data_IF_069625988916
#
_entry.id   IF_069625988916
#
_cell.length_a   1.000
_cell.length_b   1.000
_cell.length_c   1.000
_cell.angle_alpha   90.00
_cell.angle_beta   90.00
_cell.angle_gamma   90.00
#
_symmetry.space_group_name_H-M   'P 1'
#
loop_
_entity.id
_entity.type
_entity.pdbx_description
1 polymer ?
#
# COMPACT_ATOMS: atom_id res chain seq x y z
N UNK A 1 15.63 8.63 -33.57
CA UNK A 1 14.87 9.15 -32.34
C UNK A 1 16.33 8.16 -31.37
N UNK A 2 16.60 9.69 -30.42
CA UNK A 2 17.31 9.15 -29.10
C UNK A 2 17.15 8.36 -28.23
N UNK A 3 17.99 7.55 -27.78
CA UNK A 3 17.41 7.03 -26.77
C UNK A 3 18.24 7.04 -25.08
N UNK A 4 16.83 7.53 -24.67
CA UNK A 4 17.12 7.93 -23.33
C UNK A 4 18.77 7.31 -22.71
N UNK A 5 18.94 7.74 -21.98
CA UNK A 5 20.27 7.19 -20.72
C UNK A 5 19.05 6.98 -19.50
N UNK A 6 20.10 5.84 -18.71
CA UNK A 6 19.38 5.46 -17.78
C UNK A 6 19.88 6.10 -16.67
N UNK A 7 19.23 6.23 -15.36
CA UNK A 7 19.60 7.09 -14.34
C UNK A 7 19.31 5.71 -12.97
N UNK A 8 19.80 5.82 -11.55
CA UNK A 8 19.25 5.58 -10.52
C UNK A 8 17.71 5.67 -10.58
N UNK A 9 17.14 4.69 -10.25
CA UNK A 9 15.55 4.57 -9.76
C UNK A 9 15.04 4.50 -11.05
N UNK A 10 15.67 4.06 -12.13
CA UNK A 10 15.04 3.71 -13.78
C UNK A 10 14.46 2.19 -13.43
N UNK A 11 13.15 1.77 -13.68
CA UNK A 11 12.36 0.96 -13.94
C UNK A 11 13.13 -0.44 -14.63
N UNK A 12 12.83 -1.30 -14.56
CA UNK A 12 13.26 -2.50 -15.42
C UNK A 12 11.76 -3.53 -15.87
N UNK A 13 11.94 -4.16 -17.22
CA UNK A 13 10.88 -5.04 -17.33
C UNK A 13 10.68 -6.00 -15.97
N UNK A 14 11.88 -6.37 -15.36
CA UNK A 14 11.61 -7.54 -14.11
C UNK A 14 10.78 -6.91 -13.23
N UNK A 15 10.61 -5.72 -13.15
CA UNK A 15 9.39 -4.90 -11.83
C UNK A 15 10.37 -4.28 -11.08
N UNK A 16 11.80 -4.62 -10.74
CA UNK A 16 12.62 -4.27 -10.07
C UNK A 16 13.09 -2.14 -10.66
N UNK A 17 14.36 -2.37 -10.33
CA UNK A 17 14.90 -1.04 -9.95
C UNK A 17 16.56 -0.84 -9.75
N UNK A 18 16.98 0.47 -10.81
CA UNK A 18 18.41 0.50 -10.87
C UNK A 18 18.71 1.22 -9.59
N UNK A 19 19.87 0.81 -9.13
CA UNK A 19 20.22 0.74 -7.47
C UNK A 19 21.77 1.77 -7.85
N UNK A 20 22.73 1.61 -8.40
CA UNK A 20 23.54 2.22 -8.61
C UNK A 20 24.17 2.66 -9.85
N UNK A 21 25.18 3.97 -9.77
CA UNK A 21 25.06 4.78 -10.69
C UNK A 21 26.65 5.35 -10.70
N UNK A 22 27.20 6.17 -11.77
CA UNK A 22 28.33 7.21 -11.22
C UNK A 22 27.91 8.13 -11.10
N UNK A 23 28.40 8.82 -9.76
CA UNK A 23 27.94 10.09 -9.16
C UNK A 23 29.05 10.90 -10.28
N UNK A 24 29.91 10.69 -10.70
CA UNK A 24 30.86 11.27 -11.95
C UNK A 24 30.21 11.99 -12.68
N UNK A 25 28.60 11.34 -12.91
CA UNK A 25 27.74 11.88 -14.16
C UNK A 25 26.36 12.35 -13.83
N UNK A 26 25.95 13.01 -13.98
CA UNK A 26 24.13 12.55 -13.01
C UNK A 26 23.66 13.95 -14.57
N UNK A 27 22.38 12.85 -14.73
CA UNK A 27 21.45 13.41 -16.17
C UNK A 27 20.28 14.14 -14.39
N UNK A 28 19.62 15.35 -14.80
CA UNK A 28 18.80 16.00 -14.00
C UNK A 28 18.98 15.81 -12.17
N UNK A 29 20.41 16.04 -12.02
CA UNK A 29 20.78 15.88 -10.80
C UNK A 29 20.78 14.06 -10.13
N UNK A 30 21.18 13.38 -10.52
CA UNK A 30 20.64 11.95 -10.59
C UNK A 30 21.78 10.98 -10.88
N UNK A 31 22.39 10.58 -10.38
CA UNK A 31 23.64 9.40 -11.11
C UNK A 31 23.35 8.48 -12.76
N UNK A 32 23.81 8.98 -13.22
CA UNK A 32 23.69 8.27 -14.52
C UNK A 32 24.12 6.56 -14.28
N UNK A 33 23.48 5.67 -15.02
CA UNK A 33 24.03 4.31 -14.75
C UNK A 33 24.88 3.82 -15.77
N UNK A 34 25.59 2.95 -15.77
CA UNK A 34 26.68 2.56 -16.72
C UNK A 34 26.79 0.48 -16.95
N UNK A 35 27.51 -0.03 -17.32
CA UNK A 35 27.78 -1.28 -17.72
C UNK A 35 28.27 -1.57 -16.20
N UNK A 36 27.97 -2.60 -15.80
CA UNK A 36 28.62 -2.89 -14.32
C UNK A 36 27.96 -2.54 -12.92
N UNK A 37 26.91 -1.71 -13.42
CA UNK A 37 25.88 -0.99 -12.40
C UNK A 37 24.74 -2.48 -12.21
N UNK A 38 23.70 -2.21 -10.78
CA UNK A 38 23.58 -2.88 -10.16
C UNK A 38 21.69 -2.41 -10.30
N UNK A 39 20.67 -3.19 -10.54
CA UNK A 39 19.76 -3.33 -10.60
C UNK A 39 18.73 -4.29 -9.65
N UNK A 40 17.77 -3.97 -9.22
CA UNK A 40 16.70 -5.62 -8.31
C UNK A 40 16.00 -6.04 -9.56
N UNK A 41 15.93 -7.44 -9.70
CA UNK A 41 15.02 -7.75 -10.10
C UNK A 41 14.03 -8.91 -9.65
N UNK A 42 12.95 -8.65 -8.71
CA UNK A 42 11.81 -8.98 -8.48
C UNK A 42 11.25 -10.15 -9.01
N UNK A 43 11.25 -10.54 -10.64
CA UNK A 43 10.64 -11.37 -10.95
C UNK A 43 11.81 -12.71 -11.22
N UNK A 44 13.63 -12.41 -10.84
CA UNK A 44 14.31 -13.49 -10.61
C UNK A 44 14.96 -13.53 -9.42
N UNK A 45 14.22 -12.81 -8.14
CA UNK A 45 14.66 -12.62 -7.09
C UNK A 45 16.28 -12.50 -6.68
N UNK A 46 16.76 -11.18 -7.82
CA UNK A 46 17.78 -11.54 -7.78
C UNK A 46 18.58 -9.74 -8.03
N UNK A 47 19.67 -9.70 -7.73
CA UNK A 47 20.51 -8.41 -7.82
C UNK A 47 21.33 -8.53 -9.08
N UNK A 48 20.59 -7.84 -10.61
CA UNK A 48 21.17 -8.15 -12.06
C UNK A 48 21.81 -6.95 -12.21
N UNK A 49 23.19 -7.22 -12.90
CA UNK A 49 23.82 -6.04 -13.22
C UNK A 49 23.66 -5.96 -14.73
N UNK A 50 23.91 -4.63 -14.76
CA UNK A 50 24.18 -4.19 -16.60
C UNK A 50 25.05 -4.40 -17.46
N UNK A 51 24.59 -5.29 -18.39
CA UNK A 51 25.54 -5.48 -19.43
C UNK A 51 25.95 -5.22 -20.64
N UNK A 52 25.36 -4.77 -21.17
CA UNK A 52 25.02 -3.75 -22.69
C UNK A 52 24.68 -1.93 -22.30
N UNK A 53 25.36 -1.33 -23.32
CA UNK A 53 25.90 0.16 -23.06
C UNK A 53 25.85 0.91 -24.18
N UNK A 54 26.13 2.40 -24.16
CA UNK A 54 26.71 2.80 -25.65
C UNK A 54 27.16 2.64 -25.95
N UNK A 55 28.34 2.27 -27.15
CA UNK A 55 29.28 1.95 -27.56
C UNK A 55 30.35 3.58 -27.64
N UNK A 56 30.03 4.51 -27.76
CA UNK A 56 30.31 6.08 -27.76
C UNK A 56 30.38 7.11 -26.73
N UNK A 57 29.22 7.13 -25.79
CA UNK A 57 29.04 7.66 -24.61
C UNK A 57 29.74 6.41 -23.58
N UNK A 58 30.81 7.36 -22.59
CA UNK A 58 31.45 6.17 -21.51
C UNK A 58 31.50 7.42 -20.35
N UNK A 59 31.63 7.12 -19.32
CA UNK A 59 31.69 7.39 -17.93
C UNK A 59 32.93 7.18 -16.75
N UNK A 60 33.92 7.81 -16.57
CA UNK A 60 34.97 7.18 -16.33
C UNK A 60 35.53 5.75 -16.85
N UNK A 61 35.62 5.74 -18.61
CA UNK A 61 35.75 4.25 -19.31
C UNK A 61 34.39 3.34 -19.46
N UNK A 62 33.33 3.65 -18.39
CA UNK A 62 32.50 2.84 -18.61
C UNK A 62 31.42 3.21 -19.83
N UNK A 63 30.79 2.10 -20.53
CA UNK A 63 29.55 2.57 -21.58
C UNK A 63 28.49 3.04 -20.46
N UNK A 64 27.79 3.86 -20.89
CA UNK A 64 26.62 4.75 -19.98
C UNK A 64 25.13 3.40 -20.71
N UNK A 65 24.53 3.18 -20.02
CA UNK A 65 22.98 2.54 -19.77
C UNK A 65 22.22 3.32 -20.31
N UNK A 66 21.42 2.31 -21.57
CA UNK A 66 20.30 3.24 -22.10
C UNK A 66 19.14 2.33 -22.09
N UNK A 67 17.84 3.55 -22.28
CA UNK A 67 16.40 2.42 -22.70
C UNK A 67 16.69 1.22 -23.35
N UNK A 68 16.16 0.51 -22.71
CA UNK A 68 16.54 -1.14 -23.82
C UNK A 68 17.24 -1.93 -23.63
N UNK A 69 18.35 -1.56 -23.09
CA UNK A 69 19.78 -2.41 -22.61
C UNK A 69 19.16 -3.26 -21.39
N UNK A 70 19.90 -4.37 -21.50
CA UNK A 70 20.00 -5.37 -21.18
C UNK A 70 20.66 -6.10 -19.50
N UNK A 71 19.90 -6.99 -18.98
CA UNK A 71 20.45 -7.40 -17.35
C UNK A 71 20.92 -8.73 -17.36
N UNK A 72 21.82 -9.01 -16.44
CA UNK A 72 22.52 -10.45 -16.70
C UNK A 72 21.61 -11.24 -15.97
N UNK A 73 20.22 -11.13 -15.84
CA UNK A 73 18.87 -11.95 -15.47
C UNK A 73 18.16 -11.92 -16.89
N UNK A 74 18.52 -11.77 -18.00
CA UNK A 74 17.25 -11.54 -19.17
C UNK A 74 16.36 -10.36 -19.21
N UNK A 75 16.72 -9.51 -18.10
CA UNK A 75 15.55 -8.27 -17.86
C UNK A 75 15.97 -7.44 -18.97
N UNK A 76 15.29 -5.81 -19.28
CA UNK A 76 15.81 -4.53 -19.70
C UNK A 76 15.36 -3.71 -18.90
N UNK A 77 16.45 -2.64 -19.05
CA UNK A 77 16.11 -1.88 -18.34
C UNK A 77 15.00 -0.58 -19.21
N UNK A 78 14.28 0.19 -18.55
CA UNK A 78 12.82 0.99 -19.15
C UNK A 78 13.53 2.41 -18.49
N UNK A 79 13.16 3.62 -19.73
CA UNK A 79 13.15 5.02 -18.76
C UNK A 79 11.98 5.24 -18.26
N UNK A 80 12.58 6.69 -17.13
CA UNK A 80 11.56 7.41 -16.26
C UNK A 80 11.09 8.41 -17.19
N UNK A 81 9.71 8.01 -17.03
CA UNK A 81 8.93 9.18 -17.48
C UNK A 81 8.69 10.62 -17.23
N UNK A 82 9.50 11.41 -17.45
CA UNK A 82 8.81 12.64 -16.95
C UNK A 82 7.74 13.13 -17.48
N UNK A 83 6.76 13.38 -16.46
CA UNK A 83 5.47 13.67 -16.49
C UNK A 83 5.04 15.22 -17.10
N UNK A 84 5.01 15.35 -18.36
CA UNK A 84 5.12 17.09 -18.81
C UNK A 84 3.48 17.40 -18.65
N UNK A 85 3.37 17.87 -17.81
CA UNK A 85 1.68 18.77 -17.41
C UNK A 85 1.85 20.01 -18.40
N UNK A 86 0.67 19.74 -19.66
CA UNK A 86 0.77 20.91 -20.27
C UNK A 86 -0.56 21.90 -19.85
N UNK A 87 0.07 22.59 -19.03
CA UNK A 87 -0.12 24.21 -18.78
C UNK A 87 -1.24 24.63 -20.27
N UNK A 88 -2.41 24.06 -20.44
CA UNK A 88 -3.20 24.86 -21.51
C UNK A 88 -4.25 25.47 -20.35
N UNK A 89 -4.24 27.09 -20.92
CA UNK A 89 -4.72 28.10 -20.24
C UNK A 89 -5.88 28.39 -19.98
N UNK A 90 -6.27 29.03 -18.78
CA UNK A 90 -7.46 29.57 -18.55
C UNK A 90 -7.61 30.58 -17.05
N UNK A 91 -7.25 32.04 -17.21
CA UNK A 91 -6.84 32.77 -16.15
C UNK A 91 -8.15 32.70 -15.02
N UNK A 92 -7.58 33.41 -13.93
CA UNK A 92 -8.73 34.37 -13.20
C UNK A 92 -6.99 34.29 -11.68
N UNK A 93 -6.63 35.90 -12.21
CA UNK A 93 -5.82 36.49 -11.60
C UNK A 93 -6.52 36.83 -9.62
N UNK A 94 -5.42 36.83 -9.05
CA UNK A 94 -5.41 37.48 -7.97
C UNK A 94 -4.06 37.68 -7.69
N UNK A 95 -3.45 38.85 -7.49
CA UNK A 95 -2.18 40.11 -7.19
C UNK A 95 -1.88 39.36 -5.78
N UNK A 96 -0.44 38.63 -5.56
CA UNK A 96 0.75 39.67 -5.88
C UNK A 96 1.17 40.45 -4.49
N UNK A 97 2.36 39.30 -4.12
CA UNK A 97 3.51 40.06 -3.23
C UNK A 97 4.27 39.25 -3.38
N UNK A 98 5.55 40.58 -4.52
CA UNK A 98 6.93 40.15 -4.82
C UNK A 98 7.88 39.73 -4.45
N UNK A 99 8.77 39.61 -5.10
CA UNK A 99 10.34 39.56 -5.08
C UNK A 99 10.93 40.03 -6.44
N UNK A 100 11.16 41.02 -6.91
CA UNK A 100 12.29 41.47 -7.80
C UNK A 100 13.95 41.39 -7.23
N UNK A 101 14.32 41.09 -7.90
CA UNK A 101 15.48 40.85 -8.15
C UNK A 101 17.00 40.54 -7.40
N UNK A 102 17.99 39.49 -8.36
CA UNK A 102 18.93 39.17 -8.14
C UNK A 102 20.22 39.85 -7.32
N UNK A 103 20.95 38.53 -7.15
CA UNK A 103 22.88 38.60 -6.84
C UNK A 103 23.15 40.03 -5.52
N UNK A 104 23.82 39.17 -4.65
CA UNK A 104 25.56 39.07 -4.14
C UNK A 104 25.78 38.19 -4.18
N UNK A 105 26.56 37.82 -4.61
CA UNK A 105 28.11 37.09 -3.88
C UNK A 105 28.89 37.54 -3.07
N UNK A 106 28.79 37.30 -1.23
CA UNK A 106 29.42 37.08 -0.29
C UNK A 106 29.35 35.44 0.03
N UNK A 107 30.45 35.38 -0.16
CA UNK A 107 31.31 34.11 0.72
C UNK A 107 31.14 34.42 2.20
N UNK A 108 30.48 34.02 3.29
CA UNK A 108 30.49 32.96 4.71
C UNK A 108 30.71 31.65 4.26
N UNK A 109 31.35 31.40 5.26
CA UNK A 109 31.77 29.76 5.88
C UNK A 109 30.67 29.91 6.08
N UNK A 110 29.23 28.93 5.73
CA UNK A 110 28.55 27.98 6.73
C UNK A 110 28.98 26.36 6.34
N UNK A 111 29.31 26.22 7.73
CA UNK A 111 29.07 24.26 7.60
C UNK A 111 27.83 24.19 7.21
N UNK A 112 27.80 23.49 6.48
CA UNK A 112 25.79 22.14 6.25
C UNK A 112 26.44 21.56 7.48
N UNK A 113 26.49 21.86 8.52
CA UNK A 113 26.35 21.26 9.87
C UNK A 113 24.69 20.47 9.54
N UNK A 114 24.91 19.38 8.98
CA UNK A 114 23.41 18.28 8.77
C UNK A 114 23.38 18.17 10.52
N UNK A 115 21.92 18.90 10.81
CA UNK A 115 21.67 19.05 12.10
C UNK A 115 21.12 17.73 12.71
N UNK A 116 22.32 16.97 13.42
CA UNK A 116 22.34 15.99 14.18
C UNK A 116 21.64 16.24 15.05
N UNK A 117 20.30 16.92 15.42
CA UNK A 117 19.41 16.87 16.51
C UNK A 117 18.57 15.77 16.21
N UNK A 118 18.58 15.08 17.60
CA UNK A 118 17.72 14.04 18.23
C UNK A 118 16.08 14.97 17.68
N UNK A 119 15.30 13.59 16.83
CA UNK A 119 14.04 14.69 16.53
C UNK A 119 12.88 13.56 17.88
N UNK A 120 12.37 14.51 18.43
CA UNK A 120 11.25 14.19 19.25
C UNK A 120 10.30 12.75 18.69
N UNK A 121 9.55 12.22 19.36
CA UNK A 121 8.65 11.15 18.48
C UNK A 121 9.20 9.54 18.51
N UNK A 122 8.14 8.73 18.06
CA UNK A 122 8.01 7.45 18.20
C UNK A 122 8.42 6.61 16.84
N UNK A 123 9.31 5.58 16.61
CA UNK A 123 10.05 5.44 15.64
C UNK A 123 9.46 3.88 15.12
N UNK A 124 9.11 3.77 13.83
CA UNK A 124 8.43 2.20 14.10
C UNK A 124 9.24 1.95 12.47
N UNK A 125 9.54 0.75 12.43
CA UNK A 125 10.44 0.13 11.28
C UNK A 125 9.19 0.20 10.14
N UNK A 126 9.09 0.54 9.14
CA UNK A 126 8.43 0.49 8.21
C UNK A 126 8.62 -0.53 7.23
N UNK A 127 9.47 -1.74 6.83
CA UNK A 127 8.83 -3.31 6.44
C UNK A 127 8.53 -4.19 7.29
N UNK A 128 8.67 -4.21 9.00
CA UNK A 128 8.35 -5.34 9.84
C UNK A 128 7.08 -4.62 11.25
N UNK A 129 6.76 -3.21 10.87
CA UNK A 129 6.03 -2.82 11.74
C UNK A 129 6.33 -3.00 13.17
N UNK A 130 7.54 -3.01 13.35
CA UNK A 130 7.88 -3.21 14.93
C UNK A 130 8.79 -1.97 15.50
N UNK A 131 8.28 -1.81 16.93
CA UNK A 131 8.74 -0.38 17.34
C UNK A 131 10.38 -0.36 17.67
N UNK A 132 10.95 0.48 17.06
CA UNK A 132 11.99 0.56 17.33
C UNK A 132 12.64 1.44 18.84
N UNK A 133 11.87 2.40 18.76
CA UNK A 133 12.16 3.43 20.25
C UNK A 133 11.34 4.51 20.12
N UNK A 134 11.81 5.65 21.32
CA UNK A 134 11.03 6.99 20.89
C UNK A 134 12.49 7.99 21.68
N UNK A 135 12.20 8.74 21.26
CA UNK A 135 12.65 10.20 21.56
C UNK A 135 11.98 10.78 22.09
N UNK A 136 12.66 11.77 23.49
CA UNK A 136 11.76 13.04 24.20
C UNK A 136 12.69 13.94 24.29
N UNK A 137 14.05 14.14 23.90
CA UNK A 137 15.04 14.69 24.65
C UNK A 137 15.50 15.74 23.77
N UNK A 138 14.69 15.43 22.02
CA UNK A 138 15.01 16.36 20.98
C UNK A 138 14.42 17.26 20.47
N UNK A 139 14.59 17.75 18.61
CA UNK A 139 13.16 18.76 18.56
C UNK A 139 11.88 18.05 18.35
N UNK A 140 10.92 19.07 17.97
CA UNK A 140 9.50 18.73 17.36
C UNK A 140 8.94 18.41 18.51
N UNK A 141 7.73 17.07 18.31
CA UNK A 141 6.47 16.65 19.06
C UNK A 141 6.55 15.49 19.70
N UNK A 142 6.90 15.56 20.46
CA UNK A 142 6.48 14.57 21.48
C UNK A 142 5.77 12.88 21.08
N UNK A 143 4.78 13.53 20.40
CA UNK A 143 3.84 12.41 20.07
C UNK A 143 3.76 12.24 18.20
N UNK A 144 4.80 12.81 17.73
CA UNK A 144 4.97 12.83 16.49
C UNK A 144 5.68 11.05 15.98
N UNK A 145 4.71 10.39 14.78
CA UNK A 145 4.99 9.59 14.40
C UNK A 145 6.21 9.52 13.01
N UNK A 146 6.78 8.56 13.37
CA UNK A 146 8.12 8.34 12.13
C UNK A 146 8.19 7.01 12.11
N UNK A 147 8.19 6.38 10.37
CA UNK A 147 8.70 5.73 9.55
C UNK A 147 10.69 5.41 9.86
N UNK A 148 10.69 4.33 9.78
CA UNK A 148 12.48 4.58 9.86
C UNK A 148 12.96 2.54 9.12
N UNK A 149 14.08 2.56 9.12
CA UNK A 149 14.57 1.24 8.45
C UNK A 149 15.70 0.91 9.51
N UNK A 150 14.81 0.74 11.15
CA UNK A 150 15.97 0.27 12.24
C UNK A 150 16.89 1.41 12.67
N UNK A 151 17.58 1.25 13.77
CA UNK A 151 18.59 1.89 14.55
C UNK A 151 19.29 2.27 14.24
N UNK A 152 20.39 3.18 13.96
CA UNK A 152 21.78 3.97 14.19
C UNK A 152 22.12 4.54 14.58
N UNK A 153 23.12 3.39 16.24
CA UNK A 153 23.35 4.68 17.12
C UNK A 153 22.73 4.58 18.30
N UNK A 154 22.29 6.03 18.42
CA UNK A 154 21.22 6.57 19.56
C UNK A 154 20.00 7.11 18.21
N UNK A 155 20.22 7.20 16.95
CA UNK A 155 19.24 7.36 16.79
C UNK A 155 18.81 6.52 15.32
N UNK A 156 17.90 6.58 14.10
CA UNK A 156 17.08 6.01 13.57
C UNK A 156 17.53 6.01 11.74
N UNK A 157 17.55 5.05 11.00
CA UNK A 157 17.92 5.12 9.64
C UNK A 157 16.69 5.62 8.63
N UNK A 158 17.26 6.77 7.85
CA UNK A 158 15.65 7.22 6.85
C UNK A 158 14.71 7.17 7.46
N UNK A 159 14.71 8.06 8.67
CA UNK A 159 13.89 8.54 9.64
C UNK A 159 12.94 9.29 8.46
N UNK A 160 11.25 8.59 8.42
CA UNK A 160 10.34 9.95 7.68
C UNK A 160 9.38 10.24 9.05
N UNK A 161 8.73 11.72 8.81
CA UNK A 161 8.11 12.17 9.80
C UNK A 161 6.44 11.55 8.67
N UNK A 162 5.50 11.47 9.49
CA UNK A 162 4.29 10.55 8.84
C UNK A 162 3.16 11.38 9.48
N UNK A 163 2.21 11.68 8.77
CA UNK A 163 1.03 12.89 8.70
C UNK A 163 -0.28 11.95 9.94
N UNK A 164 0.24 11.55 11.24
CA UNK A 164 -0.53 11.30 12.20
C UNK A 164 0.28 10.88 13.76
N UNK A 165 -0.12 11.01 14.48
CA UNK A 165 -0.08 11.12 15.83
C UNK A 165 0.45 9.78 16.56
N UNK A 166 0.92 9.41 17.11
CA UNK A 166 1.56 8.00 17.71
C UNK A 166 0.07 7.54 18.50
N UNK A 167 -0.49 8.33 19.00
CA UNK A 167 -1.69 8.03 19.65
C UNK A 167 -2.96 7.36 18.92
N UNK A 168 -3.12 8.20 18.16
CA UNK A 168 -4.04 8.17 16.82
C UNK A 168 -3.82 6.17 16.21
N UNK A 169 -2.39 6.34 15.63
CA UNK A 169 -1.99 5.15 15.48
C UNK A 169 -1.96 4.35 15.92
N UNK A 170 -1.65 4.19 17.17
CA UNK A 170 -2.07 3.30 18.10
C UNK A 170 -3.63 2.47 18.08
N UNK A 171 -4.59 3.54 18.02
CA UNK A 171 -5.55 3.63 17.70
C UNK A 171 -6.50 2.59 16.65
N UNK A 172 -5.73 3.20 15.77
CA UNK A 172 -6.01 2.84 14.44
C UNK A 172 -5.51 1.51 14.09
N UNK A 173 -4.01 0.89 14.81
CA UNK A 173 -3.42 -0.21 14.88
C UNK A 173 -4.49 -1.21 15.43
N UNK A 174 -4.78 -0.59 16.79
CA UNK A 174 -5.60 -1.43 17.72
C UNK A 174 -7.00 -2.11 17.01
N UNK A 175 -8.15 -1.30 16.33
CA UNK A 175 -9.06 -1.54 16.06
C UNK A 175 -8.77 -2.46 14.72
N UNK A 176 -7.89 -2.30 13.91
CA UNK A 176 -7.82 -2.98 12.82
C UNK A 176 -7.11 -4.34 12.99
N UNK A 177 -6.19 -4.59 13.79
CA UNK A 177 -5.86 -5.63 14.66
C UNK A 177 -7.19 -6.51 15.38
N UNK A 178 -8.12 -6.08 15.84
CA UNK A 178 -9.17 -6.86 16.17
C UNK A 178 -10.32 -7.37 15.04
N UNK A 179 -10.22 -6.62 13.74
CA UNK A 179 -10.66 -6.89 12.54
C UNK A 179 -10.23 -8.45 11.50
N UNK A 180 -8.92 -7.87 11.84
CA UNK A 180 -8.34 -9.22 11.35
C UNK A 180 -8.42 -10.80 11.49
N UNK A 181 -8.44 -11.30 10.84
CA UNK A 181 -8.78 -12.60 10.81
C UNK A 181 -7.26 -13.69 10.96
N UNK A 182 -6.28 -13.87 10.30
CA UNK A 182 -5.35 -14.17 9.76
C UNK A 182 -4.03 -12.77 9.69
N UNK A 183 -2.68 -13.65 10.60
CA UNK A 183 -1.79 -12.26 11.04
C UNK A 183 -1.04 -12.07 10.22
N UNK A 184 -1.11 -12.94 8.54
CA UNK A 184 -0.03 -12.22 7.63
C UNK A 184 -0.35 -11.33 6.40
N UNK A 185 -0.45 -11.60 5.47
CA UNK A 185 -0.85 -10.53 4.34
C UNK A 185 -1.91 -9.41 4.71
N UNK A 186 -2.98 -10.24 5.11
CA UNK A 186 -4.21 -10.15 4.92
C UNK A 186 -4.50 -8.58 6.63
N UNK A 187 -3.75 -8.61 7.03
CA UNK A 187 -3.65 -7.63 8.11
C UNK A 187 -2.80 -6.27 7.18
N UNK A 188 -1.52 -6.42 6.82
CA UNK A 188 -0.45 -5.22 5.87
C UNK A 188 -2.09 -4.86 5.08
N UNK A 189 -2.97 -5.33 3.98
CA UNK A 189 -3.98 -5.08 2.98
C UNK A 189 -5.29 -4.09 3.91
N UNK A 190 -5.63 -4.67 5.50
CA UNK A 190 -6.59 -3.76 5.55
C UNK A 190 -6.33 -2.65 6.41
N UNK A 191 -4.69 -2.35 6.51
CA UNK A 191 -4.69 -0.93 6.82
C UNK A 191 -4.16 -0.01 5.88
N UNK A 192 -4.13 -0.36 4.31
CA UNK A 192 -3.90 0.26 3.04
C UNK A 192 -5.72 0.23 3.25
N UNK A 193 -6.37 -0.43 2.89
CA UNK A 193 -7.99 -0.43 2.66
C UNK A 193 -8.53 0.85 3.35
N UNK A 194 -8.32 0.20 4.83
CA UNK A 194 -9.35 1.69 5.81
C UNK A 194 -8.69 2.71 5.43
N UNK A 195 -7.27 3.03 5.14
CA UNK A 195 -7.22 4.11 4.61
C UNK A 195 -6.72 4.80 3.01
N UNK A 196 -7.06 4.00 2.59
CA UNK A 196 -7.84 4.51 0.84
C UNK A 196 -9.36 4.81 1.34
N UNK A 197 -10.05 4.15 1.96
CA UNK A 197 -11.65 4.60 2.00
C UNK A 197 -11.46 5.64 3.22
N UNK A 198 -10.68 6.10 4.43
CA UNK A 198 -10.73 7.66 5.15
C UNK A 198 -10.28 8.50 4.10
N UNK A 199 -9.50 7.93 2.73
CA UNK A 199 -8.88 9.15 1.57
C UNK A 199 -10.03 9.52 1.13
N UNK A 200 -10.77 8.56 0.17
CA UNK A 200 -12.00 8.88 -0.69
C UNK A 200 -12.92 9.49 0.20
N UNK A 201 -13.11 9.50 1.05
CA UNK A 201 -14.17 10.29 2.28
C UNK A 201 -13.45 11.94 2.76
N UNK A 202 -12.49 11.89 2.61
CA UNK A 202 -11.41 13.09 3.45
C UNK A 202 -11.44 13.14 4.50
N UNK A 203 -11.21 12.27 5.21
CA UNK A 203 -11.57 11.74 6.66
C UNK A 203 -10.43 11.50 7.54
N UNK A 204 -10.38 11.57 8.45
CA UNK A 204 -8.97 11.10 9.43
C UNK A 204 -9.44 9.63 9.41
N UNK A 205 -8.65 8.68 9.46
CA UNK A 205 -8.87 7.08 9.51
C UNK A 205 -9.53 6.67 11.25
N UNK A 206 -9.32 7.30 12.07
CA UNK A 206 -9.83 7.06 13.33
C UNK A 206 -11.39 7.58 13.43
N UNK A 207 -11.84 8.71 12.70
CA UNK A 207 -12.99 9.04 12.60
C UNK A 207 -13.84 8.12 11.78
N UNK A 208 -12.88 7.42 10.78
CA UNK A 208 -13.52 6.03 10.09
C UNK A 208 -13.99 4.99 10.61
N UNK A 209 -13.03 5.01 11.39
CA UNK A 209 -13.11 3.39 12.35
C UNK A 209 -14.39 3.31 13.46
N UNK A 210 -14.32 4.38 13.98
CA UNK A 210 -15.55 4.75 14.79
C UNK A 210 -17.12 4.92 14.41
N UNK A 211 -17.29 4.09 13.22
CA UNK A 211 -18.28 4.42 12.48
C UNK A 211 -18.66 2.91 12.53
N UNK A 212 -20.05 2.36 11.68
CA UNK A 212 -20.01 0.97 11.44
C UNK A 212 -19.08 0.38 10.75
N UNK A 213 -18.31 1.35 10.15
CA UNK A 213 -17.02 0.49 9.05
C UNK A 213 -15.98 -0.64 9.50
N UNK A 214 -16.27 -0.72 10.92
CA UNK A 214 -15.51 -1.78 12.13
C UNK A 214 -16.91 -2.21 12.70
N UNK A 215 -16.57 -3.31 13.34
CA UNK A 215 -17.22 -4.04 13.92
C UNK A 215 -16.92 -3.95 15.02
N UNK A 216 -15.93 -3.55 15.71
CA UNK A 216 -15.17 -3.61 16.88
C UNK A 216 -16.22 -3.16 17.50
N UNK A 217 -16.59 -3.42 19.20
CA UNK A 217 -17.10 -2.82 19.87
C UNK A 217 -16.78 -1.02 20.82
N UNK A 218 -18.11 -0.30 20.28
CA UNK A 218 -17.39 1.07 20.85
C UNK A 218 -16.59 0.98 22.13
N UNK A 219 -16.80 0.54 23.42
CA UNK A 219 -16.16 0.60 24.30
C UNK A 219 -14.88 -0.08 24.21
N UNK A 220 -14.11 -0.71 23.18
CA UNK A 220 -12.91 -1.12 22.71
C UNK A 220 -12.25 -0.11 21.73
N UNK A 221 -12.41 0.87 21.09
CA UNK A 221 -12.23 1.46 19.97
C UNK A 221 -11.63 2.27 20.49
N UNK A 222 -10.96 2.84 21.38
CA UNK A 222 -10.26 3.53 22.56
C UNK A 222 -9.09 3.22 23.11
N UNK A 223 -8.81 2.05 23.33
CA UNK A 223 -8.01 0.84 23.48
C UNK A 223 -7.08 1.45 22.69
N UNK A 224 -5.41 1.45 22.97
CA UNK A 224 -4.21 1.67 22.42
C UNK A 224 -3.45 0.60 21.84
N UNK A 225 -3.07 0.21 20.77
CA UNK A 225 -2.31 -0.79 21.03
C UNK A 225 -0.92 -0.59 21.24
N UNK A 226 -0.64 -1.50 22.41
CA UNK A 226 1.00 -1.09 23.06
C UNK A 226 2.50 -1.62 22.05
N UNK A 227 3.08 -0.63 22.10
CA UNK A 227 4.07 -0.57 21.32
C UNK A 227 4.94 -1.94 21.24
N UNK A 228 4.98 -2.19 22.54
CA UNK A 228 5.67 -3.68 23.22
C UNK A 228 5.19 -4.72 22.74
N UNK A 229 4.04 -5.04 22.08
CA UNK A 229 3.19 -6.20 21.66
C UNK A 229 3.85 -5.93 20.05
N UNK A 230 4.34 -7.50 20.30
CA UNK A 230 5.06 -7.45 18.80
C UNK A 230 4.74 -9.07 18.30
N UNK A 231 4.03 -9.75 18.68
CA UNK A 231 2.83 -10.30 17.69
C UNK A 231 2.70 -10.24 16.47
N UNK A 232 2.97 -10.89 15.20
CA UNK A 232 2.95 -11.25 13.66
C UNK A 232 1.78 -10.03 13.24
N UNK A 233 0.41 -10.58 14.44
CA UNK A 233 -0.81 -9.92 13.57
C UNK A 233 -0.71 -8.27 13.99
N UNK A 234 -0.21 -7.90 15.21
CA UNK A 234 0.19 -6.41 15.54
C UNK A 234 0.86 -5.42 14.30
N UNK A 235 2.22 -6.79 14.63
CA UNK A 235 2.76 -6.09 13.81
C UNK A 235 2.72 -6.11 11.63
N UNK A 236 2.51 -6.25 11.52
CA UNK A 236 2.06 -6.36 9.89
C UNK A 236 0.53 -5.61 10.15
N UNK A 237 -0.39 -5.13 11.03
CA UNK A 237 -1.17 -4.27 10.87
C UNK A 237 -0.86 -2.65 11.15
N UNK A 238 0.37 -2.94 12.08
CA UNK A 238 1.54 -1.38 11.84
C UNK A 238 1.79 -1.60 10.61
N UNK A 239 2.96 -2.31 9.82
CA UNK A 239 3.16 -2.39 9.04
C UNK A 239 2.51 -1.62 7.03
N UNK A 240 1.17 -2.57 7.18
CA UNK A 240 0.37 -1.35 6.23
C UNK A 240 -0.33 -0.15 6.51
N UNK A 241 -0.24 0.09 7.90
CA UNK A 241 -0.81 1.74 8.18
C UNK A 241 0.26 2.52 8.12
N UNK A 242 1.70 2.11 8.25
CA UNK A 242 3.25 3.02 8.00
C UNK A 242 3.23 2.31 6.62
N UNK A 243 3.48 2.10 6.26
CA UNK A 243 3.55 1.65 4.31
C UNK A 243 2.79 3.06 3.93
N UNK A 244 1.16 2.71 4.13
CA UNK A 244 0.32 3.55 3.50
C UNK A 244 0.99 5.50 3.20
N UNK A 245 1.00 5.32 4.86
CA UNK A 245 1.65 6.66 5.54
C UNK A 245 2.40 7.15 4.57
N UNK A 246 3.66 6.47 4.46
CA UNK A 246 5.02 6.71 3.69
C UNK A 246 4.38 6.42 2.49
N UNK A 247 3.47 6.23 1.40
CA UNK A 247 3.53 5.94 0.59
C UNK A 247 4.22 5.08 0.05
N UNK A 248 4.02 3.93 0.27
CA UNK A 248 4.63 3.23 -0.72
C UNK A 248 2.94 2.32 -1.26
N UNK A 249 3.46 1.39 -2.59
CA UNK A 249 2.44 1.02 -3.10
C UNK A 249 1.51 -0.27 -2.85
N UNK A 250 0.38 -0.01 -2.93
CA UNK A 250 -0.76 -0.34 -2.48
C UNK A 250 -1.08 -1.88 -2.79
N UNK A 251 -0.78 -2.55 -1.77
CA UNK A 251 -1.10 -4.34 -2.45
C UNK A 251 -2.53 -4.55 -2.44
N UNK A 252 -3.07 -3.90 -2.32
CA UNK A 252 -4.87 -3.81 -2.53
C UNK A 252 -5.39 -3.15 -3.86
N UNK A 253 -4.43 -2.31 -4.78
CA UNK A 253 -5.01 -1.89 -5.57
C UNK A 253 -6.16 -0.73 -5.67
N UNK A 254 -6.02 -0.28 -4.39
CA UNK A 254 -6.73 1.21 -4.05
C UNK A 254 -8.53 0.55 -3.75
N UNK A 255 -8.30 -0.82 -2.87
CA UNK A 255 -9.31 -1.53 -1.89
C UNK A 255 -10.25 -0.44 -0.86
N UNK A 256 -11.50 -0.48 -0.77
CA UNK A 256 -11.85 0.47 0.21
C UNK A 256 -13.13 -0.17 1.15
N UNK A 257 -13.12 -1.98 0.67
CA UNK A 257 -13.90 -2.39 1.64
C UNK A 257 -13.32 -3.75 1.20
N UNK A 258 -13.41 -4.89 2.76
CA UNK A 258 -13.19 -6.11 2.54
C UNK A 258 -14.50 -7.03 3.18
N UNK A 259 -14.44 -7.81 2.92
CA UNK A 259 -15.31 -9.38 3.42
C UNK A 259 -14.34 -10.48 3.87
N UNK A 260 -15.09 -11.24 5.02
CA UNK A 260 -15.01 -12.37 4.93
C UNK A 260 -15.82 -13.63 4.82
N UNK A 261 -15.37 -14.76 5.49
CA UNK A 261 -16.12 -15.59 5.11
C UNK A 261 -17.75 -15.57 4.90
N UNK A 262 -18.02 -14.47 5.74
CA UNK A 262 -19.58 -14.37 5.51
C UNK A 262 -20.34 -13.87 4.15
N UNK A 263 -19.61 -13.66 3.09
CA UNK A 263 -19.46 -13.41 2.03
C UNK A 263 -19.98 -14.54 1.16
N UNK A 264 -18.88 -15.38 1.21
CA UNK A 264 -18.82 -16.57 1.07
C UNK A 264 -19.89 -17.75 1.12
N UNK A 265 -20.55 -17.68 2.42
CA UNK A 265 -21.30 -18.55 2.96
C UNK A 265 -22.53 -17.91 3.01
N UNK A 266 -23.15 -16.75 2.91
CA UNK A 266 -24.44 -16.00 3.39
C UNK A 266 -25.09 -16.30 1.78
N UNK A 267 -24.33 -15.38 0.92
CA UNK A 267 -24.37 -14.80 -0.33
C UNK A 267 -26.10 -14.18 -0.82
N UNK A 268 -27.41 -14.87 -1.35
CA UNK A 268 -28.36 -14.59 -1.25
C UNK A 268 -29.39 -14.63 -0.02
N UNK A 269 -28.67 -15.54 1.03
CA UNK A 269 -29.42 -15.64 2.33
C UNK A 269 -28.48 -16.04 3.45
N UNK A 270 -28.84 -14.63 4.49
CA UNK A 270 -28.18 -14.28 5.33
C UNK A 270 -28.43 -15.30 6.71
N UNK A 271 -28.04 -15.09 7.81
CA UNK A 271 -29.08 -14.69 9.65
C UNK A 271 -29.63 -13.96 10.25
N UNK A 272 -29.63 -13.11 9.22
CA UNK A 272 -30.42 -11.90 9.58
C UNK A 272 -31.95 -11.73 9.07
N UNK A 273 -33.07 -10.78 9.76
CA UNK A 273 -34.54 -10.89 9.45
C UNK A 273 -34.57 -11.41 7.82
N UNK A 274 -35.31 -11.97 8.10
CA UNK A 274 -36.19 -12.46 6.56
C UNK A 274 -35.43 -13.06 5.55
N UNK A 275 -33.92 -13.32 5.94
CA UNK A 275 -32.78 -14.34 5.22
C UNK A 275 -32.19 -13.17 4.06
N UNK A 276 -32.07 -12.32 4.68
CA UNK A 276 -31.95 -10.77 3.75
C UNK A 276 -30.71 -11.41 2.56
N UNK A 277 -30.20 -10.91 1.81
CA UNK A 277 -28.79 -11.35 0.82
C UNK A 277 -27.49 -10.63 1.79
N UNK A 278 -26.57 -11.14 1.65
CA UNK A 278 -25.85 -10.22 1.95
C UNK A 278 -25.65 -8.80 1.81
N UNK A 279 -25.12 -8.03 2.49
CA UNK A 279 -24.73 -6.80 2.37
C UNK A 279 -24.44 -6.02 1.17
N UNK A 280 -23.27 -6.73 0.46
CA UNK A 280 -22.61 -6.62 -1.12
C UNK A 280 -23.94 -6.84 -2.21
N UNK A 281 -24.57 -7.66 -1.99
CA UNK A 281 -25.59 -8.53 -3.26
C UNK A 281 -27.25 -7.35 -2.80
N UNK A 282 -27.03 -6.43 -1.70
CA UNK A 282 -28.06 -5.53 -1.45
C UNK A 282 -27.58 -3.89 -1.87
N UNK A 283 -26.35 -3.63 -2.52
CA UNK A 283 -25.81 -2.60 -2.63
C UNK A 283 -25.05 -1.78 -3.51
N UNK A 284 -25.05 -3.05 -4.17
CA UNK A 284 -24.17 -2.61 -5.33
C UNK A 284 -24.68 -3.08 -6.59
N UNK A 285 -24.70 -2.90 -7.87
CA UNK A 285 -25.51 -3.12 -8.80
C UNK A 285 -24.60 -4.55 -9.55
N UNK A 286 -23.86 -4.87 -9.00
CA UNK A 286 -22.62 -5.74 -10.30
C UNK A 286 -21.22 -6.26 -8.85
N UNK A 287 -21.25 -7.33 -8.73
CA UNK A 287 -20.02 -7.87 -8.26
C UNK A 287 -19.67 -8.74 -9.30
N UNK A 288 -18.31 -8.38 -9.10
CA UNK A 288 -16.79 -8.91 -10.17
C UNK A 288 -16.25 -9.71 -9.27
N UNK A 289 -15.77 -11.10 -9.28
CA UNK A 289 -14.29 -11.64 -8.81
C UNK A 289 -13.36 -12.36 -10.29
N UNK A 290 -12.69 -12.21 -9.93
CA UNK A 290 -11.27 -13.04 -11.39
C UNK A 290 -11.48 -14.58 -10.67
N UNK A 291 -11.82 -15.06 -11.58
CA UNK A 291 -11.60 -16.92 -11.27
C UNK A 291 -10.41 -16.95 -10.31
N UNK A 292 -8.85 -16.61 -10.81
CA UNK A 292 -8.05 -16.86 -9.85
C UNK A 292 -8.20 -16.33 -8.08
N UNK A 293 -8.76 -14.87 -8.24
CA UNK A 293 -9.18 -14.20 -6.55
C UNK A 293 -10.09 -15.50 -5.92
N UNK A 294 -11.38 -15.61 -6.35
CA UNK A 294 -12.15 -16.46 -6.22
C UNK A 294 -11.69 -17.73 -5.52
N UNK A 295 -10.57 -18.64 -6.68
CA UNK A 295 -10.69 -20.06 -6.26
C UNK A 295 -9.48 -19.48 -4.58
N UNK A 296 -8.69 -18.91 -5.21
CA UNK A 296 -7.53 -18.49 -3.53
C UNK A 296 -8.68 -18.00 -2.58
N UNK A 297 -9.67 -17.23 -2.50
CA UNK A 297 -10.64 -17.32 -1.51
C UNK A 297 -11.40 -18.39 -1.00
N UNK A 298 -12.05 -19.27 -2.36
CA UNK A 298 -12.65 -20.43 -1.60
C UNK A 298 -12.11 -21.57 -0.28
N UNK A 299 -10.52 -21.20 -1.58
CA UNK A 299 -9.48 -22.20 -0.82
C UNK A 299 -8.80 -21.91 0.67
N UNK A 300 -8.96 -20.65 0.71
CA UNK A 300 -8.60 -20.30 2.37
C UNK A 300 -9.89 -19.96 3.35
N UNK A 301 -10.68 -20.22 2.78
CA UNK A 301 -11.91 -20.69 3.07
C UNK A 301 -12.31 -21.78 3.98
N UNK A 302 -12.29 -22.74 2.95
CA UNK A 302 -11.86 -24.40 3.17
C UNK A 302 -10.81 -24.43 4.36
N UNK A 303 -9.80 -24.18 4.12
CA UNK A 303 -8.92 -24.61 5.27
C UNK A 303 -9.68 -24.39 6.72
N UNK A 304 -10.09 -23.79 6.95
CA UNK A 304 -11.02 -22.78 7.94
C UNK A 304 -12.18 -23.77 8.46
N UNK A 305 -12.74 -23.81 6.77
CA UNK A 305 -13.74 -25.33 7.49
C UNK A 305 -13.69 -26.07 6.45
N UNK A 306 -13.28 -27.13 6.44
CA UNK A 306 -12.93 -28.24 6.10
C UNK A 306 -14.36 -28.97 5.45
N UNK A 307 -15.16 -29.24 6.42
CA UNK A 307 -16.48 -29.15 5.87
C UNK A 307 -17.24 -28.74 4.71
N UNK A 308 -17.23 -27.41 4.33
CA UNK A 308 -17.57 -26.95 3.67
C UNK A 308 -18.86 -26.19 4.16
N UNK A 309 -18.84 -26.30 5.71
CA UNK A 309 -19.77 -25.25 6.25
C UNK A 309 -19.49 -24.62 7.30
N UNK A 310 -20.44 -23.36 7.70
CA UNK A 310 -20.43 -22.41 8.85
C UNK A 310 -21.48 -22.42 9.82
N UNK A 311 -21.15 -22.89 10.83
CA UNK A 311 -22.36 -22.75 12.09
C UNK A 311 -22.41 -21.30 12.61
N UNK A 312 -23.59 -21.12 12.65
CA UNK A 312 -23.50 -19.13 13.35
C UNK A 312 -24.45 -19.47 14.62
N UNK A 313 -24.13 -19.76 15.76
CA UNK A 313 -24.65 -20.17 16.82
C UNK A 313 -25.33 -18.92 17.01
N UNK A 314 -25.02 -17.98 17.55
CA UNK A 314 -26.21 -17.07 17.77
C UNK A 314 -27.35 -16.61 16.88
N UNK A 315 -27.63 -17.64 15.81
CA UNK A 315 -28.55 -17.24 14.81
C UNK A 315 -29.31 -18.51 15.11
N UNK A 316 -28.81 -19.27 15.49
CA UNK A 316 -29.62 -21.14 15.41
C UNK A 316 -28.99 -21.09 13.60
N UNK A 317 -28.09 -20.36 12.80
CA UNK A 317 -28.04 -20.49 11.24
C UNK A 317 -26.90 -21.31 11.27
N UNK A 318 -26.91 -22.09 9.61
CA UNK A 318 -25.73 -23.38 9.44
C UNK A 318 -26.25 -22.91 7.31
N UNK A 319 -24.79 -22.58 6.87
CA UNK A 319 -25.16 -21.77 5.31
C UNK A 319 -23.58 -23.31 5.33
N UNK A 320 -24.12 -23.73 3.90
CA UNK A 320 -23.24 -24.00 3.29
C UNK A 320 -21.15 -23.28 2.31
N UNK A 321 -20.30 -23.64 2.44
CA UNK A 321 -19.23 -23.11 1.96
C UNK A 321 -18.80 -23.82 0.43
N UNK A 322 -18.80 -22.85 -0.85
CA UNK A 322 -19.66 -21.85 -1.31
C UNK A 322 -21.17 -21.95 -1.02
N UNK A 323 -21.67 -20.92 -0.83
CA UNK A 323 -23.21 -20.87 -1.05
C UNK A 323 -23.86 -21.16 -2.75
N UNK A 324 -25.23 -21.40 -2.39
CA UNK A 324 -25.77 -21.79 -3.71
C UNK A 324 -25.52 -20.80 -5.13
N UNK A 325 -25.36 -19.58 -4.78
CA UNK A 325 -25.23 -18.61 -5.49
C UNK A 325 -24.11 -18.82 -6.41
N UNK A 326 -22.75 -18.96 -5.67
CA UNK A 326 -21.76 -19.26 -6.25
C UNK A 326 -21.29 -20.37 -7.09
N UNK A 327 -22.15 -21.67 -7.00
CA UNK A 327 -22.35 -22.83 -7.59
C UNK A 327 -23.03 -22.80 -8.93
N UNK A 328 -24.29 -21.76 -8.70
CA UNK A 328 -24.78 -21.66 -10.77
C UNK A 328 -23.75 -21.22 -11.41
N UNK A 329 -24.07 -22.13 -12.74
CA UNK A 329 -23.08 -21.79 -13.57
C UNK A 329 -23.54 -20.54 -14.11
N UNK A 330 -24.26 -19.79 -13.64
CA UNK A 330 -25.39 -18.63 -14.50
C UNK A 330 -24.39 -17.19 -14.14
N UNK A 331 -23.90 -17.48 -13.04
CA UNK A 331 -23.29 -16.49 -12.48
C UNK A 331 -21.43 -16.47 -12.66
N UNK A 332 -20.85 -17.50 -13.74
CA UNK A 332 -19.93 -17.18 -14.07
C UNK A 332 -19.86 -17.67 -15.32
N UNK A 333 -18.95 -16.15 -15.82
CA UNK A 333 -18.86 -16.09 -17.48
C UNK A 333 -17.13 -15.47 -17.66
N UNK A 334 -16.65 -16.78 -18.65
CA UNK A 334 -15.38 -16.87 -18.86
C UNK A 334 -14.40 -17.19 -17.40
N UNK A 335 -14.83 -17.70 -16.67
CA UNK A 335 -14.52 -17.85 -15.78
C UNK A 335 -14.45 -17.32 -14.32
N UNK A 336 -15.02 -16.02 -14.57
CA UNK A 336 -14.94 -14.97 -13.67
C UNK A 336 -16.66 -15.00 -13.03
N UNK A 337 -16.33 -15.01 -12.03
CA UNK A 337 -18.25 -14.55 -11.11
C UNK A 337 -18.15 -13.42 -11.60
N UNK A 338 -19.41 -13.12 -11.85
CA UNK A 338 -20.30 -11.66 -12.45
C UNK A 338 -21.89 -12.12 -11.76
N UNK A 339 -22.27 -11.43 -10.85
CA UNK A 339 -23.49 -11.26 -10.91
C UNK A 339 -23.79 -9.71 -10.52
N UNK A 340 -25.31 -9.62 -11.05
CA UNK A 340 -26.18 -8.75 -11.31
C UNK A 340 -26.90 -8.54 -10.37
N UNK A 341 -27.11 -7.61 -9.49
CA UNK A 341 -27.85 -7.72 -8.44
C UNK A 341 -29.50 -7.29 -8.28
N UNK A 342 -30.46 -7.07 -7.72
CA UNK A 342 -31.35 -6.59 -7.95
C UNK A 342 -31.50 -5.50 -7.15
N UNK A 343 -30.79 -4.75 -6.51
CA UNK A 343 -29.78 -3.36 -5.68
C UNK A 343 -30.80 -2.45 -6.83
N UNK A 344 -31.81 -2.05 -6.86
CA UNK A 344 -32.49 -0.84 -7.70
C UNK A 344 -32.19 0.49 -7.38
N UNK A 345 -31.65 0.74 -6.33
CA UNK A 345 -31.32 1.91 -5.90
C UNK A 345 -29.36 2.28 -5.64
N UNK A 346 -28.72 1.23 -6.48
CA UNK A 346 -27.64 1.16 -6.01
C UNK A 346 -26.83 1.95 -7.61
N UNK A 347 -25.72 2.65 -7.34
CA UNK A 347 -25.18 3.59 -8.26
C UNK A 347 -24.09 2.71 -8.74
N UNK A 348 -23.52 2.39 -7.98
CA UNK A 348 -21.74 2.00 -8.09
C UNK A 348 -21.87 0.23 -8.18
N UNK A 349 -20.77 -0.54 -8.46
CA UNK A 349 -20.32 -1.98 -9.13
C UNK A 349 -19.07 -2.40 -7.75
N UNK A 350 -18.51 -3.18 -7.60
CA UNK A 350 -17.36 -3.93 -7.20
C UNK A 350 -16.74 -4.63 -7.52
N UNK A 351 -15.28 -4.75 -7.41
CA UNK A 351 -14.56 -5.63 -7.91
C UNK A 351 -13.68 -6.24 -6.59
N UNK A 352 -13.64 -7.39 -6.90
CA UNK A 352 -12.10 -8.01 -6.32
C UNK A 352 -10.97 -7.84 -6.46
N UNK A 353 -10.41 -6.82 -6.14
CA UNK A 353 -8.80 -6.67 -6.29
C UNK A 353 -7.77 -7.58 -6.03
N UNK A 354 -7.91 -7.92 -4.86
CA UNK A 354 -7.20 -8.94 -4.29
C UNK A 354 -7.41 -10.14 -2.86
N UNK A 355 -7.22 -11.45 -2.87
CA UNK A 355 -7.75 -12.14 -1.77
C UNK A 355 -6.47 -12.46 -0.43
N UNK A 356 -6.26 -11.87 0.26
CA UNK A 356 -5.21 -12.51 1.68
C UNK A 356 -5.91 -13.14 2.68
N UNK A 357 -5.24 -13.91 3.54
CA UNK A 357 -5.83 -14.77 4.39
C UNK A 357 -6.99 -15.38 3.97
N UNK A 358 -8.08 -15.19 4.55
CA UNK A 358 -9.50 -15.64 4.02
C UNK A 358 -10.35 -14.29 3.25
N UNK A 359 -9.50 -13.29 3.38
CA UNK A 359 -10.26 -11.84 3.02
C UNK A 359 -10.86 -11.45 1.77
N UNK A 360 -11.69 -11.01 1.32
CA UNK A 360 -11.64 -10.21 -0.14
C UNK A 360 -11.25 -8.65 0.12
N UNK A 361 -10.71 -8.21 -0.90
CA UNK A 361 -10.67 -6.65 -0.81
C UNK A 361 -11.24 -6.10 -2.07
N UNK A 362 -12.30 -5.37 -1.97
CA UNK A 362 -13.41 -4.96 -2.37
C UNK A 362 -12.65 -3.56 -3.08
N UNK A 363 -12.42 -3.19 -4.46
CA UNK A 363 -12.64 -1.85 -4.89
C UNK A 363 -14.71 -1.24 -6.06
N UNK A 364 -14.58 -0.17 -5.19
CA UNK A 364 -15.60 0.28 -6.30
C UNK A 364 -15.47 1.21 -7.27
N UNK A 365 -16.51 1.06 -8.59
CA UNK A 365 -16.36 1.76 -9.92
C UNK A 365 -17.93 1.93 -9.93
#
# INVERSE_FOLDING_TARGET
MATPYITIGCPTTGGGVVLTGQDSFKIEGIPAACIGDKATCPLHKTVSTIISGDQYMKVQGKPMARAGDGLSCGCKLLPKQSLVVGDNGGGARANALTSQMLNNQQNTNNNLVEDKGLLNGYYYNVDTGIFEGKITNGTGQIEDLYACNGKDGNDYKNKKKLDMTHSDFQKNAFILAEEAGDPGQECVCLGFTASNRAKELSWKLFKLLLTPYSSVPKSQKGTLLSPSKTDTKSNNIRKGLLQFLAGYDDPTQGATFWDGTDFLAWGLKSPFQNSAPHAKFREYKKITIDKNIYEKYKAATLKVYPKGKVVYTKYNYASSVPSQDFLDPKNWTTGNFIYITNAHRASKSIIATVCEGHTLFWKTY
#
